data_IF_401912298057
#
_entry.id   IF_401912298057
#
_cell.length_a   1.000
_cell.length_b   1.000
_cell.length_c   1.000
_cell.angle_alpha   90.00
_cell.angle_beta   90.00
_cell.angle_gamma   90.00
#
_symmetry.space_group_name_H-M   'P 1'
#
loop_
_entity.id
_entity.type
_entity.pdbx_description
1 polymer ?
#
# COMPACT_ATOMS: atom_id res chain seq x y z
N UNK A 1 -24.88 -10.61 0.45
CA UNK A 1 -25.41 -9.40 1.02
C UNK A 1 -25.15 -9.47 2.82
N UNK A 2 -25.05 -10.53 3.13
CA UNK A 2 -24.19 -10.00 4.79
C UNK A 2 -22.99 -9.51 4.75
N UNK A 3 -22.33 -9.33 4.31
CA UNK A 3 -20.72 -8.98 4.29
C UNK A 3 -21.05 -7.16 3.77
N UNK A 4 -21.73 -7.20 2.82
CA UNK A 4 -22.30 -5.65 2.70
C UNK A 4 -22.82 -4.52 3.49
N UNK A 5 -24.30 -5.56 4.20
CA UNK A 5 -24.59 -4.59 5.00
C UNK A 5 -23.54 -4.58 6.52
N UNK A 6 -22.59 -5.88 6.75
CA UNK A 6 -21.84 -5.29 7.65
C UNK A 6 -21.04 -3.91 7.25
N UNK A 7 -20.45 -3.99 6.27
CA UNK A 7 -19.60 -3.12 5.48
C UNK A 7 -20.36 -1.78 5.78
N UNK A 8 -21.54 -1.68 5.31
CA UNK A 8 -22.62 -0.58 5.80
C UNK A 8 -22.87 0.29 7.04
N UNK A 9 -22.86 -1.30 8.07
CA UNK A 9 -22.92 -1.15 9.59
C UNK A 9 -21.62 -0.68 10.40
N UNK A 10 -20.14 -0.98 9.65
CA UNK A 10 -19.33 -0.57 10.03
C UNK A 10 -18.85 0.86 9.89
N UNK A 11 -19.50 1.27 8.67
CA UNK A 11 -19.42 2.95 7.90
C UNK A 11 -20.06 3.49 9.30
N UNK A 12 -21.25 3.39 9.38
CA UNK A 12 -22.03 3.90 10.27
C UNK A 12 -21.47 4.44 11.51
N UNK A 13 -21.18 3.09 12.11
CA UNK A 13 -20.96 3.21 13.26
C UNK A 13 -19.67 3.41 14.12
N UNK A 14 -18.74 3.50 12.57
CA UNK A 14 -17.25 4.49 13.01
C UNK A 14 -17.69 5.98 12.55
N UNK A 15 -18.81 6.50 12.23
CA UNK A 15 -19.21 7.87 11.94
C UNK A 15 -18.14 8.11 10.46
N UNK A 16 -18.03 7.28 9.66
CA UNK A 16 -17.19 7.37 8.24
C UNK A 16 -17.69 8.57 7.28
N UNK A 17 -16.62 9.05 6.83
CA UNK A 17 -17.09 10.39 5.74
C UNK A 17 -16.57 10.14 4.68
N UNK A 18 -15.67 9.11 4.34
CA UNK A 18 -15.04 9.14 3.41
C UNK A 18 -14.57 7.91 3.24
N UNK A 19 -14.83 7.05 1.84
CA UNK A 19 -14.15 5.30 1.45
C UNK A 19 -13.00 5.46 0.58
N UNK A 20 -11.77 5.33 0.73
CA UNK A 20 -10.94 5.18 0.15
C UNK A 20 -10.74 3.89 -0.95
N UNK A 21 -11.43 3.92 -2.32
CA UNK A 21 -11.57 3.21 -3.02
C UNK A 21 -10.21 2.65 -3.88
N UNK A 22 -9.54 1.53 -2.78
CA UNK A 22 -8.46 1.19 -3.78
C UNK A 22 -7.89 -0.23 -4.50
N UNK A 23 -7.08 -0.01 -5.25
CA UNK A 23 -6.72 -0.77 -6.60
C UNK A 23 -5.25 -0.50 -7.04
N UNK A 24 -4.98 -2.37 -7.68
CA UNK A 24 -3.04 -1.81 -8.15
C UNK A 24 -3.16 -1.83 -9.01
N UNK A 25 -2.25 -0.85 -9.68
CA UNK A 25 -1.60 -0.72 -11.58
C UNK A 25 -1.06 -1.85 -11.51
N UNK A 26 -0.24 -2.30 -12.93
CA UNK A 26 0.00 -3.48 -13.20
C UNK A 26 1.44 -3.29 -12.44
N UNK A 27 2.38 -2.03 -12.07
CA UNK A 27 3.62 -2.32 -11.57
C UNK A 27 3.49 -2.25 -9.71
N UNK A 28 2.44 -2.75 -9.39
CA UNK A 28 2.17 -2.70 -8.22
C UNK A 28 2.32 -1.60 -7.44
N UNK A 29 1.78 -0.31 -7.94
CA UNK A 29 1.51 0.98 -7.09
C UNK A 29 0.09 0.81 -6.79
N UNK A 30 -0.11 0.96 -5.56
CA UNK A 30 -1.36 1.47 -4.91
C UNK A 30 -1.95 2.49 -5.41
N UNK A 31 -2.82 2.51 -5.98
CA UNK A 31 -3.94 3.52 -6.78
C UNK A 31 -5.56 3.84 -6.07
N UNK A 32 -5.72 4.98 -5.39
CA UNK A 32 -6.92 5.38 -4.71
C UNK A 32 -7.50 6.73 -5.18
N UNK A 33 -9.47 6.54 -4.88
CA UNK A 33 -9.91 7.64 -5.14
C UNK A 33 -10.76 8.00 -4.01
N UNK A 34 -11.08 9.02 -3.42
CA UNK A 34 -11.48 9.05 -2.19
C UNK A 34 -13.37 9.41 -2.72
N UNK A 35 -14.23 8.69 -1.84
CA UNK A 35 -15.78 9.15 -2.54
C UNK A 35 -16.51 8.91 -0.70
N UNK A 36 -17.24 9.78 -1.08
CA UNK A 36 -18.50 9.61 0.56
C UNK A 36 -18.92 8.73 0.87
N UNK A 37 -18.84 8.43 1.69
CA UNK A 37 -19.10 6.92 2.54
C UNK A 37 -20.73 6.54 2.48
N UNK A 38 -21.31 7.82 2.35
CA UNK A 38 -22.85 8.28 1.83
C UNK A 38 -23.20 7.17 0.28
N UNK A 39 -22.39 7.16 -0.31
CA UNK A 39 -22.67 6.47 -1.59
C UNK A 39 -22.77 5.16 -1.55
N UNK A 40 -21.97 4.04 -0.85
CA UNK A 40 -21.63 3.07 -0.54
C UNK A 40 -23.06 2.82 0.95
N UNK A 41 -23.54 3.33 1.99
CA UNK A 41 -24.77 3.23 2.57
C UNK A 41 -26.14 3.64 2.02
N UNK A 42 -26.34 4.62 1.30
CA UNK A 42 -27.78 4.84 1.12
C UNK A 42 -27.50 4.71 -0.49
N UNK A 43 -26.15 4.92 -1.00
CA UNK A 43 -26.38 4.61 -2.89
C UNK A 43 -26.19 3.81 -3.25
N UNK A 44 -26.11 3.22 -4.38
CA UNK A 44 -25.58 1.79 -5.15
C UNK A 44 -24.21 1.65 -5.77
N UNK A 45 -23.12 2.13 -4.78
CA UNK A 45 -22.01 2.04 -5.34
C UNK A 45 -21.61 0.71 -5.22
N UNK A 46 -21.69 -0.22 -4.28
CA UNK A 46 -21.83 -1.51 -4.03
C UNK A 46 -22.78 -2.28 -5.03
N UNK A 47 -23.68 -1.89 -5.79
CA UNK A 47 -24.27 -2.49 -6.89
C UNK A 47 -23.89 -2.42 -7.98
N UNK A 48 -23.65 -1.08 -8.59
CA UNK A 48 -22.97 0.04 -9.69
C UNK A 48 -21.75 -0.15 -10.00
N UNK A 49 -21.25 0.26 -9.06
CA UNK A 49 -19.33 0.14 -8.80
C UNK A 49 -19.52 1.48 -9.08
N UNK A 50 -18.66 1.98 -9.29
CA UNK A 50 -17.62 3.58 -9.29
C UNK A 50 -17.03 3.66 -10.64
N UNK A 51 -17.50 4.90 -11.59
CA UNK A 51 -16.71 4.81 -12.44
C UNK A 51 -15.80 5.80 -12.67
N UNK A 52 -14.58 5.25 -13.00
CA UNK A 52 -13.12 6.12 -13.47
C UNK A 52 -12.07 5.94 -14.54
N UNK A 53 -11.62 7.32 -14.65
CA UNK A 53 -10.83 6.74 -16.20
C UNK A 53 -9.43 6.29 -15.71
N UNK A 54 -9.40 5.01 -16.89
CA UNK A 54 -7.93 4.28 -16.40
C UNK A 54 -7.60 4.52 -17.66
N UNK A 55 -7.41 5.63 -18.64
CA UNK A 55 -5.78 6.37 -19.14
C UNK A 55 -5.05 6.74 -18.52
N UNK A 56 -5.67 7.45 -17.16
CA UNK A 56 -4.42 8.25 -16.31
C UNK A 56 -3.62 7.00 -15.56
N UNK A 57 -4.31 5.44 -15.77
CA UNK A 57 -3.33 4.67 -14.69
C UNK A 57 -2.61 3.60 -15.51
N UNK A 58 -1.17 4.09 -15.27
CA UNK A 58 -0.16 2.97 -16.13
C UNK A 58 -0.50 1.89 -16.20
N UNK A 59 -0.70 1.31 -17.83
CA UNK A 59 -0.52 -0.35 -18.35
C UNK A 59 -1.94 -0.81 -18.30
N UNK A 60 -3.06 0.66 -17.58
CA UNK A 60 -4.51 0.36 -17.92
C UNK A 60 -4.76 0.40 -19.54
N UNK A 61 -5.73 1.35 -19.30
CA UNK A 61 -6.40 1.81 -21.10
C UNK A 61 -6.22 2.44 -21.64
N UNK A 62 -5.96 2.81 -23.25
CA UNK A 62 -5.81 4.16 -23.40
C UNK A 62 -7.19 4.45 -23.49
N UNK A 63 -6.98 6.35 -24.36
CA UNK A 63 -7.59 7.31 -23.85
C UNK A 63 -8.70 7.15 -24.85
N UNK A 64 -8.74 6.53 -26.16
CA UNK A 64 -9.85 5.46 -26.46
C UNK A 64 -11.12 5.16 -25.99
N UNK A 65 -10.48 4.33 -24.62
CA UNK A 65 -10.90 3.57 -23.95
C UNK A 65 -11.16 3.58 -22.52
N UNK A 66 -11.10 4.93 -22.51
CA UNK A 66 -11.20 5.08 -20.67
C UNK A 66 -11.45 4.86 -19.64
N UNK A 67 -12.89 4.87 -19.94
CA UNK A 67 -13.68 4.57 -18.97
C UNK A 67 -13.53 2.96 -19.02
N UNK A 68 -13.85 3.08 -16.80
CA UNK A 68 -13.40 1.66 -16.29
C UNK A 68 -14.29 1.65 -15.18
N UNK A 69 -14.95 0.53 -14.70
CA UNK A 69 -15.61 0.41 -13.34
C UNK A 69 -14.92 -0.27 -12.49
N UNK A 70 -14.44 0.69 -11.28
CA UNK A 70 -14.54 -0.06 -10.04
C UNK A 70 -15.83 -0.66 -9.21
N UNK A 71 -15.52 -2.01 -9.07
CA UNK A 71 -16.66 -2.69 -7.91
C UNK A 71 -15.89 -3.19 -7.06
N UNK A 72 -16.44 -2.70 -5.45
CA UNK A 72 -16.27 -2.62 -4.43
C UNK A 72 -16.34 -4.07 -4.27
N UNK A 73 -15.43 -4.92 -3.23
CA UNK A 73 -15.33 -6.00 -2.22
C UNK A 73 -15.20 -5.61 -0.96
N UNK A 74 -16.51 -5.81 -0.32
CA UNK A 74 -17.22 -5.55 0.90
C UNK A 74 -16.50 -6.10 2.29
N UNK A 75 -15.61 -7.25 1.90
CA UNK A 75 -14.77 -8.13 2.74
C UNK A 75 -13.42 -7.43 3.56
N UNK A 76 -13.46 -6.49 2.61
CA UNK A 76 -12.09 -5.82 2.50
C UNK A 76 -12.10 -4.32 3.00
N UNK A 77 -12.88 -4.20 3.19
CA UNK A 77 -13.17 -2.65 4.10
C UNK A 77 -12.53 -2.47 5.49
N UNK A 78 -11.85 -1.81 5.69
CA UNK A 78 -11.74 -1.21 7.23
C UNK A 78 -10.92 0.08 7.19
N UNK A 79 -11.74 0.60 8.43
CA UNK A 79 -11.87 2.13 9.57
C UNK A 79 -9.80 2.05 9.21
N UNK A 80 -9.64 3.67 8.97
CA UNK A 80 -8.51 3.86 9.07
C UNK A 80 -8.10 4.40 10.44
N UNK A 81 -7.32 3.44 11.29
CA UNK A 81 -6.90 4.12 12.78
C UNK A 81 -6.54 5.23 12.97
N UNK A 82 -5.63 5.71 12.16
CA UNK A 82 -5.07 6.69 12.29
C UNK A 82 -5.83 8.06 12.01
N UNK A 83 -6.66 8.53 11.49
CA UNK A 83 -7.56 9.39 10.98
C UNK A 83 -8.58 9.76 12.09
N UNK A 84 -7.83 10.58 13.11
CA UNK A 84 -8.58 10.86 14.14
C UNK A 84 -10.06 12.12 13.98
N UNK A 85 -9.98 13.02 12.90
CA UNK A 85 -10.67 14.04 12.72
C UNK A 85 -12.13 13.52 12.29
N UNK A 86 -12.66 13.81 13.38
CA UNK A 86 -14.06 13.61 13.07
C UNK A 86 -14.82 13.49 11.42
N UNK A 87 -14.24 14.79 10.88
CA UNK A 87 -14.82 15.26 9.56
C UNK A 87 -14.28 14.63 8.41
N UNK A 88 -12.91 13.74 8.30
CA UNK A 88 -12.54 13.64 7.51
C UNK A 88 -12.35 12.04 7.79
N UNK A 89 -12.79 11.27 8.56
CA UNK A 89 -12.83 10.06 8.77
C UNK A 89 -12.90 9.22 8.08
N UNK A 90 -11.86 8.48 7.79
CA UNK A 90 -11.93 7.21 6.29
C UNK A 90 -11.23 6.14 6.79
N UNK A 91 -12.35 5.13 5.80
CA UNK A 91 -12.18 3.97 5.63
C UNK A 91 -11.30 3.74 3.97
N UNK A 92 -10.40 2.27 4.16
CA UNK A 92 -10.12 1.93 2.67
C UNK A 92 -10.85 0.66 2.54
N UNK A 93 -10.88 0.90 1.38
CA UNK A 93 -11.56 -0.49 0.96
C UNK A 93 -11.37 -1.23 -0.88
N UNK A 94 -10.65 -2.32 -0.76
CA UNK A 94 -10.35 -2.75 -2.07
C UNK A 94 -11.71 -3.24 -2.94
N UNK A 95 -11.17 -3.28 -4.31
CA UNK A 95 -12.21 -3.58 -5.18
C UNK A 95 -11.41 -4.30 -6.49
N UNK A 96 -12.60 -4.66 -7.41
CA UNK A 96 -12.09 -4.97 -8.52
C UNK A 96 -12.15 -4.38 -9.78
N UNK A 97 -11.19 -3.90 -10.87
CA UNK A 97 -11.13 -3.19 -12.25
C UNK A 97 -11.95 -3.93 -13.05
N UNK A 98 -13.55 -3.43 -13.72
CA UNK A 98 -13.94 -3.97 -14.68
C UNK A 98 -14.30 -2.66 -16.10
N UNK A 99 -14.39 -3.37 -17.40
CA UNK A 99 -14.45 -2.79 -18.35
C UNK A 99 -15.70 -2.07 -18.33
N UNK A 100 -16.34 -0.68 -18.69
CA UNK A 100 -17.16 -0.03 -18.83
C UNK A 100 -18.02 -0.71 -19.39
N UNK A 101 -17.81 -1.47 -20.21
CA UNK A 101 -18.88 -1.90 -21.33
C UNK A 101 -18.77 -3.63 -21.23
N UNK A 102 -19.00 -3.95 -20.41
CA UNK A 102 -18.92 -5.45 -19.45
C UNK A 102 -19.54 -5.48 -18.12
N UNK A 103 -19.41 -6.76 -17.92
CA UNK A 103 -19.63 -7.14 -16.38
C UNK A 103 -18.09 -8.22 -16.27
N UNK A 104 -17.09 -8.21 -16.92
CA UNK A 104 -15.84 -8.84 -16.55
C UNK A 104 -14.59 -7.95 -16.10
N UNK A 105 -14.09 -8.83 -15.41
CA UNK A 105 -13.37 -8.19 -14.84
C UNK A 105 -11.78 -8.15 -15.76
N UNK A 106 -11.56 -6.34 -15.89
CA UNK A 106 -10.62 -6.06 -16.57
C UNK A 106 -9.56 -6.88 -16.63
N UNK A 107 -8.77 -7.18 -17.86
CA UNK A 107 -7.47 -7.83 -18.21
C UNK A 107 -5.97 -7.24 -17.17
N UNK A 108 -6.45 -5.82 -17.28
CA UNK A 108 -5.33 -5.00 -16.74
C UNK A 108 -5.01 -4.98 -15.04
N UNK A 109 -6.23 -5.34 -14.64
CA UNK A 109 -6.71 -5.26 -13.12
C UNK A 109 -5.94 -7.33 -12.76
N UNK A 110 -4.45 -6.43 -11.33
CA UNK A 110 -4.06 -7.82 -11.14
C UNK A 110 -4.52 -8.42 -9.97
N UNK A 111 -5.67 -7.93 -9.42
CA UNK A 111 -6.05 -8.43 -8.49
C UNK A 111 -7.08 -9.34 -8.59
N UNK A 112 -8.33 -8.89 -9.24
CA UNK A 112 -9.48 -9.43 -10.28
C UNK A 112 -8.74 -10.44 -11.67
N UNK A 113 -7.86 -10.00 -12.38
CA UNK A 113 -7.67 -10.85 -13.77
C UNK A 113 -6.62 -12.36 -13.61
N UNK A 114 -5.80 -11.70 -12.47
CA UNK A 114 -4.60 -13.24 -12.04
C UNK A 114 -5.09 -13.28 -10.75
N UNK A 115 -5.21 -12.89 -9.47
CA UNK A 115 -5.14 -13.37 -8.57
C UNK A 115 -5.91 -14.01 -8.02
N UNK A 116 -7.36 -13.30 -8.53
CA UNK A 116 -8.56 -14.58 -8.32
C UNK A 116 -8.94 -15.43 -9.48
N UNK A 117 -8.57 -15.13 -10.21
CA UNK A 117 -8.61 -16.23 -11.43
C UNK A 117 -7.81 -17.33 -11.09
N UNK A 118 -6.56 -17.29 -10.46
CA UNK A 118 -5.91 -18.42 -10.20
C UNK A 118 -6.43 -19.05 -8.77
N UNK A 119 -6.76 -17.85 -7.99
CA UNK A 119 -7.35 -18.56 -6.47
C UNK A 119 -9.19 -19.52 -6.91
N UNK A 120 -9.64 -19.07 -7.93
CA UNK A 120 -10.92 -19.88 -8.60
C UNK A 120 -10.54 -20.96 -9.19
N UNK A 121 -9.44 -21.17 -9.91
CA UNK A 121 -8.61 -22.29 -11.35
C UNK A 121 -8.65 -23.18 -9.59
N UNK A 122 -7.68 -22.98 -8.90
CA UNK A 122 -7.07 -23.96 -7.88
C UNK A 122 -8.66 -24.32 -6.66
N UNK A 123 -9.84 -23.87 -6.60
CA UNK A 123 -10.78 -24.28 -5.61
C UNK A 123 -11.52 -25.17 -6.87
N UNK A 124 -11.66 -24.56 -7.78
CA UNK A 124 -12.03 -25.81 -8.65
C UNK A 124 -11.53 -27.18 -8.89
N UNK A 125 -10.23 -27.02 -8.85
CA UNK A 125 -9.86 -28.37 -8.50
C UNK A 125 -9.58 -29.15 -7.40
N UNK A 126 -10.26 -28.43 -6.33
CA UNK A 126 -10.41 -28.83 -5.11
C UNK A 126 -8.95 -28.66 -3.94
N UNK A 127 -8.27 -27.81 -4.65
CA UNK A 127 -7.50 -26.95 -3.57
C UNK A 127 -7.00 -25.74 -3.08
N UNK A 128 -6.57 -25.20 -2.59
CA UNK A 128 -6.31 -24.00 -1.47
C UNK A 128 -5.01 -23.47 -1.43
N UNK A 129 -4.36 -22.20 -1.46
CA UNK A 129 -3.30 -22.09 -1.84
C UNK A 129 -2.69 -20.77 -0.69
N UNK A 130 -2.07 -20.92 0.18
CA UNK A 130 -1.68 -20.50 1.29
C UNK A 130 -0.19 -19.16 1.02
N UNK A 131 -0.69 -18.10 1.86
CA UNK A 131 1.12 -17.28 1.19
C UNK A 131 0.96 -16.70 2.29
N UNK A 132 2.48 -16.51 3.05
CA UNK A 132 3.11 -15.80 4.00
C UNK A 132 4.08 -15.09 3.94
N UNK A 133 3.87 -13.90 3.64
CA UNK A 133 5.14 -13.50 2.58
C UNK A 133 5.63 -12.30 3.81
N UNK A 134 7.21 -12.27 4.35
CA UNK A 134 8.37 -11.15 4.75
C UNK A 134 8.10 -10.56 4.37
N UNK A 135 7.37 -9.28 4.60
CA UNK A 135 8.14 -7.89 3.50
C UNK A 135 8.93 -7.18 4.50
N UNK A 136 10.36 -7.57 4.70
CA UNK A 136 11.37 -6.35 5.25
C UNK A 136 11.09 -5.34 4.59
N UNK A 137 11.54 -4.07 5.17
CA UNK A 137 11.76 -2.55 4.66
C UNK A 137 13.06 -2.41 5.67
N UNK A 138 13.04 -0.33 4.96
CA UNK A 138 14.13 0.56 6.04
C UNK A 138 13.14 1.38 6.58
N UNK A 139 13.67 1.93 7.80
CA UNK A 139 12.99 3.06 8.56
C UNK A 139 14.01 4.02 8.31
N UNK A 140 13.80 5.37 7.86
CA UNK A 140 14.19 6.08 7.58
C UNK A 140 13.84 7.64 8.39
N UNK A 141 14.32 8.27 9.25
CA UNK A 141 14.11 10.05 9.35
C UNK A 141 14.32 10.70 8.22
N UNK A 142 14.94 10.80 7.41
CA UNK A 142 15.35 11.64 6.03
C UNK A 142 15.90 10.82 5.33
N UNK A 143 15.85 11.45 4.26
CA UNK A 143 16.93 10.79 2.78
C UNK A 143 16.93 12.44 1.94
N UNK A 144 17.88 12.74 1.84
CA UNK A 144 18.37 14.09 1.07
C UNK A 144 19.52 13.66 0.16
N UNK A 145 18.33 13.49 -0.78
CA UNK A 145 18.75 12.76 -2.26
C UNK A 145 20.02 13.96 -2.93
N UNK A 146 20.26 15.40 -2.34
CA UNK A 146 20.67 16.30 -3.09
C UNK A 146 22.19 16.48 -2.49
N UNK A 147 22.12 15.81 -1.03
CA UNK A 147 23.68 15.87 -0.31
C UNK A 147 24.10 14.66 -0.62
N UNK A 148 25.21 14.21 -0.73
CA UNK A 148 25.87 12.77 -0.79
C UNK A 148 26.96 12.46 0.10
N UNK A 149 27.21 11.33 0.81
CA UNK A 149 28.07 11.07 1.85
C UNK A 149 28.93 9.61 1.32
N UNK A 150 30.12 9.97 1.59
CA UNK A 150 30.57 8.61 1.54
C UNK A 150 30.94 7.42 2.59
N UNK A 151 29.96 6.33 1.64
CA UNK A 151 30.11 5.53 2.68
C UNK A 151 31.51 5.01 3.15
N UNK A 152 31.73 5.40 4.19
CA UNK A 152 33.18 4.73 4.61
C UNK A 152 33.41 3.05 4.99
N UNK A 153 32.24 2.58 5.09
CA UNK A 153 32.01 1.11 5.80
C UNK A 153 32.40 0.13 4.74
N UNK A 154 33.57 0.27 4.25
CA UNK A 154 34.09 -0.89 2.90
C UNK A 154 34.52 -2.38 3.37
N UNK A 155 33.85 -3.09 2.82
CA UNK A 155 34.90 -4.61 3.02
C UNK A 155 36.34 -4.32 2.81
N UNK A 156 36.74 -5.33 3.77
CA UNK A 156 38.70 -5.25 3.56
C UNK A 156 38.54 -5.81 2.55
N UNK A 157 38.01 -6.57 1.56
CA UNK A 157 38.16 -7.23 0.53
C UNK A 157 37.77 -6.54 -0.84
N UNK A 158 37.28 -5.37 -0.37
CA UNK A 158 36.82 -4.63 -1.61
C UNK A 158 35.21 -4.88 -2.26
N UNK A 159 34.55 -5.73 -1.37
CA UNK A 159 33.43 -6.15 -2.03
C UNK A 159 33.38 -7.41 -2.85
N UNK A 160 34.33 -8.13 -2.66
CA UNK A 160 34.42 -9.52 -3.54
C UNK A 160 34.68 -10.23 -2.80
N UNK A 161 33.19 -11.23 -2.67
CA UNK A 161 32.47 -12.21 -1.83
C UNK A 161 31.82 -12.06 -0.82
N UNK A 162 31.63 -10.39 -0.47
CA UNK A 162 30.94 -9.82 0.70
C UNK A 162 29.56 -8.81 0.69
N UNK A 163 28.83 -8.86 0.96
CA UNK A 163 27.55 -7.95 0.78
C UNK A 163 27.97 -6.49 1.35
N UNK A 164 29.45 -6.10 1.98
CA UNK A 164 29.62 -5.35 2.47
C UNK A 164 29.74 -4.22 1.13
N UNK A 165 30.32 -4.70 0.07
CA UNK A 165 30.78 -3.80 -1.08
C UNK A 165 31.58 -3.07 -1.22
N UNK A 166 32.15 -2.67 -2.29
CA UNK A 166 33.22 -1.48 -2.36
C UNK A 166 32.32 0.13 -2.00
N UNK A 167 33.24 0.67 -1.46
CA UNK A 167 32.77 2.60 -1.18
C UNK A 167 31.86 2.74 -2.49
N UNK A 168 30.94 3.32 -1.72
CA UNK A 168 29.89 3.64 -2.46
C UNK A 168 29.61 5.35 -1.77
N UNK A 169 28.73 5.96 -2.76
CA UNK A 169 28.08 7.24 -2.40
C UNK A 169 26.97 7.30 -2.15
N UNK A 170 26.02 7.38 -1.43
CA UNK A 170 25.08 6.82 -0.59
C UNK A 170 24.01 8.51 -0.31
N UNK A 171 22.81 8.83 -0.73
CA UNK A 171 22.19 10.27 0.13
C UNK A 171 22.68 10.32 1.61
N UNK A 172 22.37 11.08 1.71
CA UNK A 172 22.52 11.76 3.16
C UNK A 172 21.60 11.65 4.20
N UNK A 173 21.55 11.14 5.22
CA UNK A 173 20.65 10.59 6.13
C UNK A 173 20.85 11.43 7.80
N UNK A 174 19.94 11.74 8.49
CA UNK A 174 20.65 12.37 10.20
C UNK A 174 21.09 10.64 10.89
N UNK A 175 20.67 9.53 10.24
CA UNK A 175 21.17 8.48 11.31
C UNK A 175 22.52 7.95 10.97
N UNK A 176 23.47 8.87 9.68
CA UNK A 176 24.96 9.11 9.81
C UNK A 176 25.52 10.24 10.34
N UNK A 177 24.94 10.68 11.14
CA UNK A 177 24.78 12.35 11.59
C UNK A 177 25.97 12.25 13.09
N UNK A 178 25.23 11.28 13.86
CA UNK A 178 25.07 10.96 15.00
C UNK A 178 24.67 9.68 15.95
N UNK A 179 25.08 9.07 16.79
CA UNK A 179 24.65 7.70 17.68
C UNK A 179 25.50 6.69 17.04
N UNK A 180 25.09 5.58 17.84
CA UNK A 180 25.46 4.06 17.40
C UNK A 180 24.83 3.74 15.79
N UNK A 181 25.85 4.35 15.15
CA UNK A 181 25.63 3.75 13.67
C UNK A 181 25.93 1.53 13.28
N UNK A 182 24.76 1.04 13.08
CA UNK A 182 24.84 -0.02 12.84
C UNK A 182 25.30 -0.04 11.20
N UNK A 183 26.23 -1.01 11.58
CA UNK A 183 26.78 -1.60 10.16
C UNK A 183 26.48 -2.35 9.13
N UNK A 184 26.67 -1.92 7.80
CA UNK A 184 26.29 -2.85 6.99
C UNK A 184 26.12 -4.49 7.12
N UNK A 185 25.13 -5.25 6.96
CA UNK A 185 24.65 -6.88 8.12
C UNK A 185 25.16 -6.69 9.59
N UNK A 186 25.10 -5.48 10.25
CA UNK A 186 25.26 -5.79 11.90
C UNK A 186 24.03 -5.43 12.47
N UNK A 187 23.36 -5.33 11.68
CA UNK A 187 21.84 -4.88 12.17
C UNK A 187 20.72 -6.10 12.49
N UNK A 188 21.25 -7.34 12.41
CA UNK A 188 20.23 -8.61 12.86
C UNK A 188 20.21 -8.40 14.62
N UNK A 189 19.31 -8.15 14.90
CA UNK A 189 18.84 -8.43 16.78
C UNK A 189 20.18 -7.72 17.54
N UNK A 190 20.01 -6.61 16.90
CA UNK A 190 20.79 -5.69 17.93
C UNK A 190 20.28 -4.91 19.15
N UNK A 191 20.08 -5.56 20.57
CA UNK A 191 19.62 -4.56 21.22
C UNK A 191 20.07 -3.32 21.67
N UNK A 192 18.77 -2.63 22.69
CA UNK A 192 19.22 -1.02 22.78
C UNK A 192 20.47 -0.64 23.10
N UNK A 193 21.15 0.42 23.50
CA UNK A 193 21.07 1.25 22.70
C UNK A 193 20.71 1.50 21.33
N UNK A 194 21.59 0.35 20.85
CA UNK A 194 22.37 -0.14 19.31
C UNK A 194 20.88 0.02 18.53
N UNK A 195 19.87 -0.51 18.37
CA UNK A 195 18.57 -0.90 17.86
C UNK A 195 18.15 0.57 18.72
N UNK A 196 17.77 1.36 17.56
CA UNK A 196 16.66 2.97 17.72
C UNK A 196 15.19 2.61 17.28
N UNK A 197 15.07 1.09 16.79
CA UNK A 197 13.20 0.94 16.59
C UNK A 197 12.17 0.30 17.44
N UNK A 198 13.08 -0.37 18.59
CA UNK A 198 12.15 -0.84 19.67
C UNK A 198 11.13 0.43 20.25
N UNK A 199 11.56 1.49 20.19
CA UNK A 199 10.45 2.43 20.26
C UNK A 199 10.39 3.31 19.09
N UNK A 200 9.64 3.06 17.93
CA UNK A 200 9.45 4.34 16.86
C UNK A 200 9.46 5.52 17.23
N UNK A 201 10.57 6.05 16.72
CA UNK A 201 10.52 7.81 17.57
C UNK A 201 8.84 8.42 17.14
N UNK A 202 8.53 9.00 17.97
CA UNK A 202 7.05 9.86 18.29
C UNK A 202 7.38 10.75 16.85
N UNK A 203 7.88 10.99 15.79
CA UNK A 203 8.08 11.63 14.59
C UNK A 203 7.40 10.98 13.81
N UNK A 204 6.92 9.83 13.68
CA UNK A 204 6.30 8.87 12.96
C UNK A 204 4.78 8.78 13.34
N UNK A 205 4.49 9.30 14.37
CA UNK A 205 2.88 9.37 15.05
C UNK A 205 2.68 10.72 14.22
N UNK A 206 3.22 11.37 14.30
CA UNK A 206 2.89 13.24 13.68
C UNK A 206 3.06 13.13 12.26
N UNK A 207 2.57 12.14 11.51
CA UNK A 207 1.77 12.60 10.07
C UNK A 207 0.71 13.47 10.26
N UNK A 208 0.53 14.61 10.80
CA UNK A 208 -0.65 15.49 10.88
C UNK A 208 0.15 16.70 10.97
N UNK A 209 -0.12 16.84 9.23
CA UNK A 209 -0.01 18.33 8.92
C UNK A 209 0.86 19.55 9.36
N UNK A 210 1.55 19.57 8.54
CA UNK A 210 2.64 20.43 8.18
C UNK A 210 3.46 21.29 7.42
N UNK A 211 2.40 22.35 6.50
CA UNK A 211 2.26 23.31 5.78
C UNK A 211 1.76 22.93 4.30
#
# INVERSE_FOLDING_TARGET
MEEVEEAKALLKENGVRQVLCAFTDLRGYLQMFSIPAREFVEGSAFENGIGFDGSSVRGFRTIEKSDMVWKPDASTLRVIPWIDDPIQKSAIMFGYVHDAWGNEIADCDPRGYVAKRAEDKLKSDGMSAVFGPEIEFFLFEGIDFTRLSWDMYVSPNGGAGDSWGPPRIMPLSPELESGYVIRPKEGYFRPPPEDTTVEPPRSCHSWTGGA
#
